data_IF_403891983695
#
_entry.id   IF_403891983695
#
_cell.length_a   1.000
_cell.length_b   1.000
_cell.length_c   1.000
_cell.angle_alpha   90.00
_cell.angle_beta   90.00
_cell.angle_gamma   90.00
#
_symmetry.space_group_name_H-M   'P 1'
#
loop_
_entity.id
_entity.type
_entity.pdbx_description
1 polymer ?
#
# COMPACT_ATOMS: atom_id res chain seq x y z
N UNK A 1 37.31 -49.52 -9.89
CA UNK A 1 36.25 -48.91 -10.36
C UNK A 1 36.07 -47.64 -9.64
N UNK A 2 36.65 -46.35 -9.57
CA UNK A 2 36.39 -45.26 -8.83
C UNK A 2 35.03 -44.38 -9.67
N UNK A 3 34.13 -44.31 -8.78
CA UNK A 3 32.83 -43.73 -9.10
C UNK A 3 33.12 -42.26 -9.58
N UNK A 4 33.17 -41.66 -10.37
CA UNK A 4 32.84 -39.92 -10.44
C UNK A 4 31.89 -39.77 -9.71
N UNK A 5 32.14 -38.88 -8.35
CA UNK A 5 30.74 -38.16 -8.17
C UNK A 5 30.54 -37.38 -9.27
N UNK A 6 29.03 -37.41 -10.44
CA UNK A 6 28.72 -36.04 -10.65
C UNK A 6 29.09 -34.90 -9.87
N UNK A 7 29.15 -33.74 -10.71
CA UNK A 7 29.74 -32.35 -10.04
C UNK A 7 28.22 -31.80 -9.68
N UNK A 8 27.83 -31.47 -8.67
CA UNK A 8 27.19 -31.18 -7.69
C UNK A 8 26.18 -30.23 -8.80
N UNK A 9 24.82 -30.31 -8.95
CA UNK A 9 24.18 -29.15 -10.00
C UNK A 9 24.43 -27.59 -9.79
N UNK A 10 25.39 -26.85 -10.37
CA UNK A 10 25.28 -25.48 -10.20
C UNK A 10 24.19 -24.85 -9.48
N UNK A 11 23.97 -24.22 -8.17
CA UNK A 11 23.03 -23.78 -7.73
C UNK A 11 22.98 -22.25 -8.04
N UNK A 12 21.89 -21.93 -8.74
CA UNK A 12 21.94 -20.44 -9.01
C UNK A 12 21.70 -19.53 -7.64
N UNK A 13 22.46 -18.43 -7.91
CA UNK A 13 22.82 -17.78 -6.50
C UNK A 13 21.91 -16.03 -6.08
N UNK A 14 22.06 -15.65 -4.96
CA UNK A 14 21.49 -14.55 -5.04
C UNK A 14 22.44 -13.48 -4.80
N UNK A 15 22.27 -12.48 -5.54
CA UNK A 15 23.28 -11.08 -5.44
C UNK A 15 22.27 -9.51 -5.56
N UNK A 16 23.10 -8.58 -5.22
CA UNK A 16 22.50 -7.40 -5.23
C UNK A 16 21.76 -6.91 -6.74
N UNK A 17 20.69 -6.24 -7.20
CA UNK A 17 20.19 -5.78 -8.41
C UNK A 17 21.67 -4.81 -8.70
N UNK A 18 21.75 -4.56 -9.87
CA UNK A 18 22.80 -3.20 -10.65
C UNK A 18 22.16 -2.52 -11.49
N UNK A 19 22.59 -1.24 -11.81
CA UNK A 19 21.63 -0.77 -12.89
C UNK A 19 21.54 -1.39 -14.12
N UNK A 20 22.55 -2.35 -14.85
CA UNK A 20 22.40 -2.94 -15.82
C UNK A 20 22.01 -4.03 -15.37
N UNK A 21 20.99 -4.52 -14.92
CA UNK A 21 20.13 -5.19 -14.75
C UNK A 21 18.87 -5.05 -15.19
N UNK A 22 19.00 -3.74 -15.46
CA UNK A 22 17.38 -3.33 -15.71
C UNK A 22 16.47 -3.87 -16.72
N UNK A 23 17.37 -4.27 -18.22
CA UNK A 23 16.59 -4.74 -19.44
C UNK A 23 16.24 -6.15 -18.64
N UNK A 24 17.09 -6.96 -17.85
CA UNK A 24 16.94 -8.03 -17.83
C UNK A 24 15.65 -8.17 -16.50
N UNK A 25 15.00 -7.59 -15.86
CA UNK A 25 14.39 -7.34 -14.81
C UNK A 25 12.80 -7.10 -15.33
N UNK A 26 12.77 -5.72 -16.28
CA UNK A 26 12.16 -5.65 -17.40
C UNK A 26 11.35 -6.63 -18.53
N UNK A 27 12.49 -7.57 -18.97
CA UNK A 27 11.54 -8.82 -19.59
C UNK A 27 11.52 -9.73 -18.66
N UNK A 28 11.66 -10.06 -17.31
CA UNK A 28 11.06 -10.56 -16.69
C UNK A 28 9.77 -10.55 -16.60
N UNK A 29 9.55 -9.10 -15.83
CA UNK A 29 8.18 -8.53 -15.51
C UNK A 29 7.37 -8.67 -17.01
N UNK A 30 7.62 -8.20 -17.93
CA UNK A 30 6.95 -8.29 -19.64
C UNK A 30 6.37 -10.01 -19.64
N UNK A 31 7.36 -10.79 -19.04
CA UNK A 31 7.48 -12.13 -19.43
C UNK A 31 5.96 -12.97 -18.42
N UNK A 32 5.81 -12.64 -17.29
CA UNK A 32 5.18 -12.89 -16.25
C UNK A 32 3.39 -12.37 -16.53
N UNK A 33 3.99 -10.96 -16.53
CA UNK A 33 2.87 -10.36 -16.32
C UNK A 33 2.34 -9.97 -18.21
N UNK A 34 1.67 -10.55 -18.53
CA UNK A 34 1.01 -10.11 -19.81
C UNK A 34 0.14 -8.86 -20.01
N UNK A 35 1.36 -7.73 -20.23
CA UNK A 35 0.38 -6.56 -20.40
C UNK A 35 0.01 -6.30 -21.99
N UNK A 36 -1.23 -6.18 -22.09
CA UNK A 36 -1.32 -5.97 -23.97
C UNK A 36 -0.66 -4.98 -24.50
N UNK A 37 -0.33 -3.28 -23.74
CA UNK A 37 0.01 -2.33 -24.62
C UNK A 37 0.98 -1.31 -23.74
N UNK A 38 0.54 -1.05 -22.36
CA UNK A 38 1.23 -0.39 -21.11
C UNK A 38 1.29 -1.06 -20.41
N UNK A 39 2.58 -0.54 -19.10
CA UNK A 39 3.61 0.52 -19.92
C UNK A 39 4.42 0.17 -20.63
N UNK A 40 5.09 0.39 -21.60
CA UNK A 40 5.83 0.22 -22.44
C UNK A 40 6.93 0.13 -22.04
N UNK A 41 8.31 -0.75 -22.37
CA UNK A 41 9.69 -1.13 -22.08
C UNK A 41 10.23 0.01 -21.11
N UNK A 42 10.20 1.25 -22.19
CA UNK A 42 10.84 2.72 -21.65
C UNK A 42 10.63 3.02 -20.39
N UNK A 43 9.37 3.09 -20.42
CA UNK A 43 8.28 3.23 -19.31
C UNK A 43 8.95 3.01 -17.87
N UNK A 44 8.73 1.13 -18.39
CA UNK A 44 8.93 0.60 -17.09
C UNK A 44 10.48 0.02 -16.54
N UNK A 45 11.31 0.15 -17.57
CA UNK A 45 12.58 1.23 -17.09
C UNK A 45 13.34 2.44 -16.23
N UNK A 46 12.44 3.01 -16.57
CA UNK A 46 12.36 4.09 -16.22
C UNK A 46 11.68 4.36 -14.71
N UNK A 47 10.89 3.67 -14.74
CA UNK A 47 9.93 3.57 -13.46
C UNK A 47 11.02 2.77 -11.75
N UNK A 48 11.39 1.23 -12.48
CA UNK A 48 12.09 0.58 -11.99
C UNK A 48 13.92 1.83 -11.51
N UNK A 49 14.50 2.13 -12.48
CA UNK A 49 15.53 3.09 -12.18
C UNK A 49 15.10 4.10 -11.15
N UNK A 50 14.12 4.98 -11.42
CA UNK A 50 13.67 5.87 -10.15
C UNK A 50 13.24 5.07 -8.76
N UNK A 51 12.62 4.42 -8.48
CA UNK A 51 12.05 3.37 -7.33
C UNK A 51 13.15 2.56 -7.06
N UNK A 52 14.32 1.82 -7.53
CA UNK A 52 15.27 1.21 -7.25
C UNK A 52 16.68 1.62 -6.89
N UNK A 53 17.06 2.77 -8.17
CA UNK A 53 18.35 2.94 -8.04
C UNK A 53 18.43 4.42 -7.71
N UNK A 54 17.23 5.26 -7.87
CA UNK A 54 16.91 6.59 -7.71
C UNK A 54 15.93 7.14 -6.02
N UNK A 55 15.94 6.30 -5.44
CA UNK A 55 14.85 6.17 -4.19
C UNK A 55 15.75 7.37 -3.10
N UNK A 56 14.96 8.49 -2.93
CA UNK A 56 16.25 8.95 -1.32
C UNK A 56 16.42 8.61 -0.43
N UNK A 57 15.92 7.27 -0.18
CA UNK A 57 16.21 6.80 0.99
C UNK A 57 17.25 5.02 0.80
N UNK A 58 17.73 5.44 -0.61
CA UNK A 58 18.45 4.11 -1.08
C UNK A 58 19.38 4.39 0.32
N UNK A 59 19.82 2.67 0.33
CA UNK A 59 20.70 2.46 1.05
C UNK A 59 21.71 1.30 0.69
N UNK A 60 22.99 1.39 0.31
CA UNK A 60 23.92 0.54 -0.14
C UNK A 60 23.85 -1.20 0.40
N UNK A 61 23.12 -0.99 1.83
CA UNK A 61 23.14 -2.31 2.48
C UNK A 61 21.87 -2.74 2.66
N UNK A 62 20.72 -2.25 1.68
CA UNK A 62 19.48 -2.67 1.36
C UNK A 62 19.28 -2.55 0.02
N UNK A 63 19.96 -3.15 -1.12
CA UNK A 63 19.67 -3.22 -2.45
C UNK A 63 18.77 -4.13 -2.60
N UNK A 64 17.84 -3.79 -3.79
CA UNK A 64 17.07 -4.80 -4.30
C UNK A 64 17.73 -6.37 -4.85
N UNK A 65 16.91 -7.11 -4.94
CA UNK A 65 17.69 -8.62 -5.13
C UNK A 65 17.47 -9.31 -6.24
N UNK A 66 18.61 -10.16 -6.87
CA UNK A 66 18.70 -10.61 -8.34
C UNK A 66 19.13 -12.06 -7.83
N UNK A 67 18.20 -12.75 -8.35
CA UNK A 67 18.41 -14.63 -8.23
C UNK A 67 18.99 -14.91 -9.69
N UNK A 68 20.12 -15.34 -9.66
CA UNK A 68 20.86 -15.91 -11.44
C UNK A 68 20.53 -17.32 -10.97
N UNK A 69 20.12 -17.64 -12.25
CA UNK A 69 19.85 -18.98 -12.52
C UNK A 69 21.51 -19.63 -12.54
N UNK A 70 21.63 -21.00 -12.96
CA UNK A 70 22.23 -21.84 -13.32
C UNK A 70 23.78 -21.49 -14.58
N UNK A 71 22.80 -20.45 -15.62
CA UNK A 71 23.46 -20.07 -17.01
C UNK A 71 23.80 -18.90 -16.56
N UNK A 72 23.46 -17.97 -15.06
CA UNK A 72 23.81 -17.07 -15.11
C UNK A 72 23.13 -15.83 -15.50
N UNK A 73 21.83 -16.39 -16.09
CA UNK A 73 20.40 -15.66 -16.86
C UNK A 73 19.49 -14.88 -15.14
N UNK A 74 19.28 -13.70 -15.55
CA UNK A 74 18.07 -13.35 -14.24
C UNK A 74 16.70 -13.98 -14.19
N UNK A 75 16.90 -15.01 -13.40
CA UNK A 75 15.42 -16.16 -13.45
C UNK A 75 14.36 -15.79 -12.28
N UNK A 76 14.95 -14.66 -11.30
CA UNK A 76 14.16 -13.89 -10.32
C UNK A 76 14.54 -12.70 -9.74
N UNK A 77 13.34 -11.74 -9.48
CA UNK A 77 13.72 -10.38 -8.72
C UNK A 77 12.78 -10.21 -7.52
N UNK A 78 13.63 -9.07 -7.01
CA UNK A 78 12.60 -9.07 -5.31
C UNK A 78 13.67 -7.20 -5.56
N UNK A 79 12.39 -6.49 -5.30
CA UNK A 79 12.53 -5.05 -5.32
C UNK A 79 12.43 -4.83 -3.89
N UNK A 80 13.89 -3.96 -3.43
CA UNK A 80 13.64 -3.50 -1.90
C UNK A 80 13.38 -2.04 -2.22
N UNK A 81 12.96 -0.98 -1.25
CA UNK A 81 12.50 -0.09 -0.85
C UNK A 81 12.46 0.39 0.31
N UNK A 82 14.17 1.18 1.21
CA UNK A 82 14.35 1.47 2.18
C UNK A 82 13.48 2.66 2.68
N UNK A 83 13.08 2.53 3.73
CA UNK A 83 12.30 3.58 4.68
C UNK A 83 12.74 3.66 5.63
N UNK A 84 12.64 5.35 6.31
CA UNK A 84 12.88 5.39 7.50
C UNK A 84 11.92 5.82 8.14
N UNK A 85 12.02 4.90 9.68
CA UNK A 85 10.83 5.15 10.80
C UNK A 85 12.07 5.13 12.06
N UNK A 86 10.97 5.62 12.96
CA UNK A 86 11.38 5.73 14.66
C UNK A 86 10.61 4.85 15.13
N UNK A 87 11.23 4.39 15.87
CA UNK A 87 10.27 2.97 17.24
C UNK A 87 10.65 3.83 18.64
N UNK A 88 9.83 4.06 19.31
CA UNK A 88 10.19 4.91 20.48
C UNK A 88 11.25 6.01 20.46
N UNK A 89 10.76 6.97 19.24
CA UNK A 89 11.46 8.37 19.21
C UNK A 89 13.37 7.56 18.76
N UNK A 90 13.42 6.83 18.14
CA UNK A 90 14.80 6.30 17.71
C UNK A 90 14.79 5.92 15.90
N UNK A 91 15.73 6.25 15.14
CA UNK A 91 15.55 5.72 14.38
C UNK A 91 15.96 3.81 14.28
N UNK A 92 15.21 3.56 13.06
CA UNK A 92 15.00 2.40 12.67
C UNK A 92 15.22 2.25 11.14
N UNK A 93 15.65 1.33 10.52
CA UNK A 93 15.98 0.90 9.37
C UNK A 93 14.70 -0.06 8.64
N UNK A 94 14.22 0.13 8.24
CA UNK A 94 12.72 -0.69 7.33
C UNK A 94 13.00 -0.83 5.69
N UNK A 95 12.57 -2.29 5.66
CA UNK A 95 12.92 -2.55 3.79
C UNK A 95 11.41 -2.76 3.86
N UNK A 96 10.70 -2.21 2.43
CA UNK A 96 9.83 -2.80 1.83
C UNK A 96 10.00 -3.48 0.32
N UNK A 97 9.72 -5.16 0.67
CA UNK A 97 9.97 -5.92 -0.20
C UNK A 97 8.69 -5.47 -0.92
N UNK A 98 9.07 -5.41 -2.51
CA UNK A 98 8.02 -5.33 -3.26
C UNK A 98 8.40 -6.63 -4.67
N UNK A 99 6.95 -6.39 -5.33
CA UNK A 99 7.49 -6.90 -6.60
C UNK A 99 8.51 -8.04 -7.13
N UNK A 100 8.01 -9.31 -5.81
CA UNK A 100 8.86 -10.97 -6.06
C UNK A 100 8.33 -11.28 -7.64
N UNK A 101 9.20 -11.67 -7.82
CA UNK A 101 8.95 -11.98 -9.86
C UNK A 101 10.06 -13.35 -9.78
N UNK A 102 9.68 -14.54 -10.50
CA UNK A 102 10.30 -15.70 -10.60
C UNK A 102 9.72 -16.05 -11.74
N UNK A 103 10.96 -16.47 -12.62
CA UNK A 103 10.56 -17.43 -13.59
C UNK A 103 9.97 -19.33 -13.61
N UNK A 104 8.89 -19.13 -14.53
CA UNK A 104 8.01 -20.47 -14.03
C UNK A 104 9.08 -21.29 -13.85
N UNK A 105 10.55 -21.91 -14.19
CA UNK A 105 11.18 -22.76 -14.52
C UNK A 105 12.19 -22.83 -13.00
N UNK A 106 12.48 -21.23 -12.17
CA UNK A 106 12.79 -21.33 -10.92
C UNK A 106 11.85 -21.18 -10.06
N UNK A 107 10.68 -21.45 -10.41
CA UNK A 107 9.80 -21.52 -9.18
C UNK A 107 10.09 -22.08 -7.82
N UNK A 108 9.60 -21.68 -6.56
CA UNK A 108 9.80 -22.50 -5.00
C UNK A 108 11.38 -22.06 -4.64
N UNK A 109 12.71 -22.41 -5.59
CA UNK A 109 13.39 -22.50 -5.05
C UNK A 109 14.41 -20.83 -5.08
N UNK A 110 13.76 -20.21 -6.58
CA UNK A 110 14.69 -18.60 -5.98
C UNK A 110 13.66 -17.82 -5.73
N UNK A 111 12.41 -18.12 -5.53
CA UNK A 111 11.63 -17.01 -4.71
C UNK A 111 12.31 -17.54 -3.14
N UNK A 112 11.83 -18.86 -2.21
CA UNK A 112 12.54 -18.53 -1.12
C UNK A 112 13.53 -18.30 -0.87
N UNK A 113 15.07 -18.31 -1.60
CA UNK A 113 16.08 -17.79 -1.58
C UNK A 113 16.21 -16.07 -1.59
N UNK A 114 15.66 -15.78 -2.41
CA UNK A 114 15.59 -14.41 -2.81
C UNK A 114 14.77 -13.48 -0.94
N UNK A 115 13.36 -14.40 -0.89
CA UNK A 115 12.95 -13.75 0.55
C UNK A 115 13.81 -14.44 1.62
N UNK A 116 14.27 -15.06 1.87
CA UNK A 116 15.16 -15.86 3.10
C UNK A 116 16.77 -14.64 2.52
N UNK A 117 17.10 -13.71 1.45
CA UNK A 117 18.22 -13.12 1.74
C UNK A 117 17.50 -11.67 2.24
N UNK A 118 16.41 -11.32 2.02
CA UNK A 118 15.69 -10.34 2.31
C UNK A 118 15.38 -9.78 3.86
N UNK A 119 14.82 -11.19 4.38
CA UNK A 119 14.30 -11.48 5.79
C UNK A 119 15.63 -11.46 6.53
N UNK A 120 16.80 -12.47 5.78
CA UNK A 120 18.28 -11.86 6.94
C UNK A 120 19.66 -10.72 6.69
N UNK A 121 18.42 -9.69 5.85
CA UNK A 121 19.24 -8.19 5.62
C UNK A 121 19.55 -7.65 7.00
N UNK A 122 19.76 -6.43 7.26
CA UNK A 122 20.51 -5.65 8.06
C UNK A 122 19.55 -4.48 8.53
N UNK A 123 18.46 -4.72 8.20
CA UNK A 123 16.91 -3.60 8.73
C UNK A 123 16.33 -4.39 9.69
N UNK A 124 15.89 -3.43 10.29
CA UNK A 124 15.03 -3.92 11.94
C UNK A 124 13.58 -4.04 11.54
N UNK A 125 13.14 -4.47 10.73
CA UNK A 125 11.93 -4.55 10.21
C UNK A 125 11.83 -4.59 8.87
N UNK A 126 11.53 -5.76 8.09
CA UNK A 126 10.70 -6.25 7.13
C UNK A 126 9.54 -6.14 6.55
N UNK A 127 8.67 -5.22 5.65
CA UNK A 127 6.97 -5.88 5.41
C UNK A 127 7.12 -5.60 3.85
N UNK A 128 6.29 -6.05 3.82
CA UNK A 128 5.04 -6.95 2.68
C UNK A 128 3.78 -6.20 2.32
N UNK A 129 3.06 -5.61 2.17
CA UNK A 129 1.45 -4.96 2.05
C UNK A 129 0.86 -5.50 1.16
N UNK A 130 1.38 -6.40 0.00
CA UNK A 130 0.20 -6.34 -1.18
C UNK A 130 0.92 -8.17 -1.14
N UNK A 131 0.89 -8.81 -0.39
CA UNK A 131 0.98 -10.00 -0.37
C UNK A 131 -0.05 -11.02 -0.59
N UNK A 132 0.49 -12.12 -1.45
CA UNK A 132 -1.05 -13.16 -1.70
C UNK A 132 -0.63 -14.03 -0.74
N UNK A 133 -1.25 -15.32 -1.08
CA UNK A 133 -1.32 -16.85 -0.07
C UNK A 133 0.03 -17.13 -0.31
N UNK A 134 0.24 -17.63 -1.42
CA UNK A 134 1.57 -17.93 -1.60
C UNK A 134 2.89 -17.15 -1.34
N UNK A 135 2.62 -16.11 -1.51
CA UNK A 135 3.53 -14.63 -0.79
C UNK A 135 3.76 -15.15 0.47
N UNK A 136 2.12 -14.88 1.37
CA UNK A 136 1.98 -15.40 2.72
C UNK A 136 2.66 -16.85 3.39
N UNK A 137 2.52 -17.88 2.41
CA UNK A 137 2.78 -18.86 3.39
C UNK A 137 4.41 -19.18 2.81
N UNK A 138 4.79 -18.59 1.66
CA UNK A 138 6.36 -18.41 1.94
C UNK A 138 7.17 -17.76 3.23
N UNK A 139 6.71 -16.40 3.54
CA UNK A 139 7.50 -15.73 4.77
C UNK A 139 7.28 -16.36 5.95
N UNK A 140 6.01 -16.54 6.15
CA UNK A 140 5.44 -17.93 7.53
C UNK A 140 6.92 -19.12 7.44
N UNK A 141 6.98 -19.64 6.54
CA UNK A 141 7.76 -20.67 6.59
C UNK A 141 9.36 -20.10 6.47
N UNK A 142 9.69 -19.16 6.52
CA UNK A 142 11.18 -18.37 6.60
C UNK A 142 11.15 -17.63 8.07
N UNK A 143 9.96 -17.92 8.79
CA UNK A 143 10.36 -16.72 10.33
C UNK A 143 9.29 -15.59 10.08
N UNK A 144 8.67 -14.94 8.68
CA UNK A 144 7.53 -13.95 8.88
C UNK A 144 6.10 -14.13 9.60
N UNK A 145 5.86 -13.04 10.17
CA UNK A 145 4.75 -12.81 10.70
C UNK A 145 3.36 -12.44 9.66
N UNK A 146 2.27 -12.38 9.72
CA UNK A 146 0.96 -11.70 9.18
C UNK A 146 0.57 -10.44 10.38
N UNK A 147 0.53 -9.25 9.65
CA UNK A 147 -0.51 -8.56 10.23
C UNK A 147 -2.03 -8.68 10.40
N UNK A 148 -2.94 -9.46 10.74
CA UNK A 148 -4.18 -9.64 10.69
C UNK A 148 -5.24 -7.79 10.24
N UNK A 149 -4.79 -7.73 11.81
CA UNK A 149 -5.51 -5.99 11.51
C UNK A 149 -5.19 -5.53 10.26
N UNK A 150 -3.84 -4.96 9.79
CA UNK A 150 -3.73 -4.31 8.49
C UNK A 150 -4.07 -5.03 7.17
N UNK A 151 -4.38 -6.26 7.45
CA UNK A 151 -5.02 -6.98 6.04
C UNK A 151 -6.30 -7.06 6.00
N UNK A 152 -7.26 -6.58 7.49
CA UNK A 152 -8.78 -5.79 6.76
C UNK A 152 -8.58 -4.63 6.13
N UNK A 153 -9.68 -4.69 5.17
CA UNK A 153 -10.20 -3.48 4.24
C UNK A 153 -11.60 -3.04 4.66
N UNK A 154 -11.63 -2.12 5.05
CA UNK A 154 -13.02 -1.15 5.49
C UNK A 154 -13.33 -0.65 4.26
N UNK A 155 -14.86 -0.44 3.89
CA UNK A 155 -15.15 -0.10 3.08
C UNK A 155 -16.68 1.08 3.80
N UNK A 156 -16.93 1.91 2.97
CA UNK A 156 -17.99 3.11 3.43
C UNK A 156 -18.48 3.11 1.93
N UNK A 157 -19.66 2.56 1.57
CA UNK A 157 -21.38 3.56 0.61
C UNK A 157 -21.35 4.74 1.09
N UNK A 158 -20.86 5.47 0.10
CA UNK A 158 -21.57 6.56 -0.29
C UNK A 158 -22.64 7.12 -0.79
N UNK A 159 -22.98 5.89 -1.88
CA UNK A 159 -24.08 5.98 -2.74
C UNK A 159 -24.50 4.41 -3.04
N UNK A 160 -24.71 3.87 -2.22
CA UNK A 160 -25.28 2.65 -2.02
C UNK A 160 -25.93 1.68 -3.18
N UNK A 161 -26.93 2.48 -3.58
CA UNK A 161 -27.86 2.03 -5.01
C UNK A 161 -26.80 2.14 -5.84
N UNK A 162 -25.53 3.13 -6.43
CA UNK A 162 -24.51 2.95 -7.71
C UNK A 162 -23.58 2.01 -7.47
N UNK A 163 -23.25 1.78 -6.03
CA UNK A 163 -21.76 0.70 -5.73
C UNK A 163 -22.72 -0.59 -6.00
N UNK A 164 -23.85 -0.50 -5.87
CA UNK A 164 -24.91 -2.22 -5.93
C UNK A 164 -24.59 -2.28 -7.55
N UNK A 165 -24.97 -1.45 -8.80
CA UNK A 165 -24.74 -1.43 -9.62
C UNK A 165 -23.66 -1.89 -10.34
N UNK A 166 -22.42 -1.15 -10.04
CA UNK A 166 -21.53 -1.24 -10.22
C UNK A 166 -20.69 -2.62 -10.14
N UNK A 167 -21.08 -3.23 -8.86
CA UNK A 167 -20.44 -4.54 -9.22
C UNK A 167 -21.57 -5.92 -9.35
N UNK A 168 -22.60 -4.74 -9.86
CA UNK A 168 -23.48 -6.49 -10.77
C UNK A 168 -23.65 -6.02 -12.18
N UNK A 169 -22.49 -4.98 -12.64
CA UNK A 169 -22.48 -4.58 -14.08
C UNK A 169 -21.58 -4.91 -15.24
N UNK A 170 -21.07 -6.25 -14.81
CA UNK A 170 -19.48 -6.85 -15.73
C UNK A 170 -19.77 -7.64 -16.92
N UNK A 171 -20.95 -7.24 -17.69
CA UNK A 171 -21.68 -7.34 -18.89
C UNK A 171 -22.24 -6.36 -19.96
N UNK A 172 -22.23 -6.57 -21.15
CA UNK A 172 -22.69 -5.28 -22.12
C UNK A 172 -24.18 -5.67 -22.02
N UNK A 173 -24.80 -6.66 -21.10
CA UNK A 173 -25.91 -6.36 -21.44
C UNK A 173 -26.17 -6.16 -19.66
N UNK A 174 -25.56 -6.23 -18.57
CA UNK A 174 -25.54 -5.11 -17.68
C UNK A 174 -25.05 -3.90 -17.60
N UNK A 175 -24.71 -3.27 -18.52
CA UNK A 175 -24.62 -2.02 -18.75
C UNK A 175 -25.70 -1.21 -19.49
N UNK A 176 -26.33 -2.06 -20.39
CA UNK A 176 -27.52 -1.55 -20.59
C UNK A 176 -28.55 -1.10 -19.64
N UNK A 177 -28.37 -2.29 -19.20
CA UNK A 177 -29.53 -2.17 -17.87
C UNK A 177 -29.14 -1.52 -16.79
N UNK A 178 -27.74 -0.79 -16.63
CA UNK A 178 -27.67 -0.11 -15.78
C UNK A 178 -28.01 1.39 -16.15
N UNK A 179 -27.60 2.12 -17.58
CA UNK A 179 -27.93 2.96 -17.98
C UNK A 179 -29.53 3.19 -18.01
N UNK A 180 -30.51 2.36 -17.87
CA UNK A 180 -31.49 2.34 -17.83
C UNK A 180 -32.24 2.70 -16.60
N UNK A 181 -31.58 1.64 -15.45
CA UNK A 181 -31.82 1.78 -14.03
C UNK A 181 -31.24 3.24 -13.49
N UNK A 182 -30.56 4.36 -13.94
CA UNK A 182 -30.13 5.47 -13.49
C UNK A 182 -30.73 6.32 -13.13
N UNK A 183 -32.15 6.98 -13.39
CA UNK A 183 -32.84 7.75 -12.52
C UNK A 183 -33.71 6.97 -11.15
N UNK A 184 -34.04 5.69 -11.56
CA UNK A 184 -34.27 5.02 -9.83
C UNK A 184 -33.02 4.67 -8.74
N UNK A 185 -31.78 4.33 -9.59
CA UNK A 185 -30.83 4.44 -8.73
C UNK A 185 -30.72 5.56 -7.95
N UNK A 186 -30.61 6.93 -8.71
CA UNK A 186 -30.41 8.39 -8.59
C UNK A 186 -31.35 8.45 -7.13
N UNK A 187 -32.74 8.26 -7.89
CA UNK A 187 -33.71 8.49 -6.67
C UNK A 187 -33.61 7.63 -5.05
N UNK A 188 -33.26 6.21 -5.41
CA UNK A 188 -32.86 5.65 -4.25
C UNK A 188 -31.27 6.05 -3.27
N UNK A 189 -30.45 7.04 -4.02
CA UNK A 189 -29.29 7.26 -2.95
C UNK A 189 -29.63 8.24 -2.64
N UNK A 190 -30.40 9.51 -3.35
CA UNK A 190 -30.91 10.58 -2.53
C UNK A 190 -32.03 10.08 -1.57
N UNK A 191 -32.76 9.26 -1.32
CA UNK A 191 -33.18 8.81 -0.39
C UNK A 191 -32.43 8.31 0.89
N UNK A 192 -31.49 7.23 0.54
CA UNK A 192 -30.98 7.26 1.23
C UNK A 192 -29.37 8.30 1.92
N UNK A 193 -29.51 9.29 1.08
CA UNK A 193 -28.69 10.44 1.72
C UNK A 193 -29.48 10.96 2.49
N UNK A 194 -31.41 11.26 2.32
CA UNK A 194 -31.92 11.83 3.16
C UNK A 194 -32.08 11.37 4.91
N UNK A 195 -31.85 9.80 4.96
CA UNK A 195 -31.85 9.16 6.19
C UNK A 195 -30.81 9.80 6.98
N UNK A 196 -31.33 10.22 8.22
CA UNK A 196 -30.95 10.86 9.76
C UNK A 196 -29.81 9.90 9.92
N UNK A 197 -28.74 10.30 9.58
CA UNK A 197 -27.26 9.60 10.28
C UNK A 197 -27.09 8.88 8.99
N UNK A 198 -27.05 8.98 7.91
CA UNK A 198 -26.75 8.27 6.90
C UNK A 198 -25.32 9.07 6.44
N UNK A 199 -25.06 10.67 6.81
CA UNK A 199 -24.02 11.00 6.60
C UNK A 199 -23.95 11.73 7.74
N UNK A 200 -23.17 11.67 8.46
CA UNK A 200 -22.99 12.92 9.92
C UNK A 200 -21.94 14.08 8.73
N UNK A 201 -22.23 15.24 8.65
CA UNK A 201 -21.77 16.10 8.23
C UNK A 201 -20.36 16.87 9.46
N UNK A 202 -18.98 16.97 9.12
CA UNK A 202 -18.24 16.75 10.53
C UNK A 202 -18.48 18.03 11.10
N UNK A 203 -19.22 17.76 12.34
CA UNK A 203 -19.30 18.96 13.51
C UNK A 203 -18.26 20.12 13.68
N UNK A 204 -17.66 20.76 12.90
CA UNK A 204 -16.71 21.51 13.25
C UNK A 204 -15.50 21.53 12.50
N UNK A 205 -14.46 22.66 12.57
CA UNK A 205 -13.23 22.71 12.01
C UNK A 205 -12.97 22.75 9.73
N UNK A 206 -12.53 22.83 9.57
CA UNK A 206 -12.22 22.97 8.35
C UNK A 206 -10.96 21.84 7.36
N UNK A 207 -11.00 21.90 6.41
CA UNK A 207 -10.06 21.09 5.79
C UNK A 207 -9.28 22.11 4.59
N UNK A 208 -7.55 22.13 4.80
CA UNK A 208 -6.79 23.23 3.64
C UNK A 208 -5.88 22.10 3.05
N UNK A 209 -5.84 22.19 1.69
CA UNK A 209 -5.02 21.48 1.20
C UNK A 209 -3.60 21.22 1.72
N UNK A 210 -3.50 19.56 1.63
CA UNK A 210 -2.13 19.00 1.66
C UNK A 210 -0.32 19.16 1.47
N UNK A 211 -0.17 19.97 1.75
CA UNK A 211 1.21 20.35 1.59
C UNK A 211 2.34 19.57 2.15
N UNK A 212 3.68 18.97 1.27
CA UNK A 212 4.70 17.79 1.68
C UNK A 212 5.32 18.66 3.25
N UNK A 213 5.67 19.76 3.49
CA UNK A 213 5.77 20.57 4.39
C UNK A 213 4.97 20.33 5.86
N UNK A 214 3.46 20.67 5.34
CA UNK A 214 2.98 20.88 5.95
C UNK A 214 2.14 19.45 6.56
N UNK A 215 2.59 18.19 6.21
CA UNK A 215 2.32 17.06 6.40
C UNK A 215 3.31 16.34 7.22
N UNK A 216 4.78 16.55 6.77
CA UNK A 216 5.75 16.43 7.67
C UNK A 216 5.62 17.01 9.25
N UNK A 217 5.42 18.48 9.71
CA UNK A 217 4.85 18.72 10.57
C UNK A 217 4.06 18.13 10.97
N UNK A 218 2.64 18.01 10.59
CA UNK A 218 1.56 17.18 11.34
C UNK A 218 1.76 15.68 11.24
N UNK A 219 2.95 15.24 10.93
CA UNK A 219 3.10 14.07 11.16
C UNK A 219 4.17 13.89 12.49
N UNK A 220 5.03 14.39 12.54
CA UNK A 220 5.73 14.89 14.05
C UNK A 220 4.65 14.92 15.24
N UNK A 221 4.17 15.52 14.83
CA UNK A 221 2.86 16.17 15.98
C UNK A 221 1.46 14.95 16.63
N UNK A 222 1.15 14.41 15.08
CA UNK A 222 0.00 13.54 15.35
C UNK A 222 0.44 12.45 15.71
N UNK A 223 1.45 11.78 14.99
CA UNK A 223 1.47 10.14 15.32
C UNK A 223 2.48 9.94 16.40
N UNK A 224 2.88 10.81 17.40
CA UNK A 224 3.75 10.66 18.55
C UNK A 224 3.05 9.39 19.64
N UNK A 225 1.83 9.01 19.28
CA UNK A 225 0.99 7.97 20.09
C UNK A 225 1.76 6.73 19.71
N UNK A 226 2.14 6.78 18.48
CA UNK A 226 2.52 5.42 18.34
C UNK A 226 3.86 4.98 18.12
N UNK A 227 4.08 3.86 18.76
CA UNK A 227 5.51 3.33 19.31
C UNK A 227 6.40 3.16 17.93
N UNK A 228 5.80 2.55 16.29
CA UNK A 228 6.12 2.50 15.61
C UNK A 228 5.61 3.99 14.39
N UNK A 229 6.45 4.83 13.85
CA UNK A 229 6.13 5.62 12.97
C UNK A 229 7.19 6.08 11.95
N UNK A 230 6.72 6.84 10.54
CA UNK A 230 7.43 6.72 9.87
C UNK A 230 8.40 8.27 9.82
N UNK A 231 9.46 8.35 9.42
CA UNK A 231 10.44 9.51 9.24
C UNK A 231 10.19 10.01 8.22
N UNK A 232 9.42 11.26 7.96
CA UNK A 232 9.26 11.92 6.51
C UNK A 232 10.15 12.86 6.05
N UNK A 233 10.98 12.90 6.84
CA UNK A 233 12.61 13.61 6.67
C UNK A 233 12.95 13.44 5.06
N UNK A 234 13.25 14.91 4.65
CA UNK A 234 13.85 15.03 2.92
C UNK A 234 13.27 14.17 2.12
N UNK A 235 12.49 13.73 1.49
CA UNK A 235 11.68 12.32 0.73
C UNK A 235 10.22 12.22 0.68
N UNK A 236 9.37 13.08 1.28
CA UNK A 236 7.73 13.31 1.48
C UNK A 236 7.78 13.61 -0.06
N UNK A 237 8.29 15.03 -0.35
CA UNK A 237 7.54 15.58 -1.76
C UNK A 237 7.88 14.51 -3.05
N UNK A 238 9.19 13.82 -2.90
CA UNK A 238 9.25 12.65 -3.92
C UNK A 238 8.30 11.40 -3.28
N UNK A 239 8.40 11.13 -2.14
CA UNK A 239 7.07 9.73 -2.20
C UNK A 239 5.89 10.54 -2.60
N UNK A 240 5.31 11.87 -2.44
CA UNK A 240 3.88 11.96 -2.95
C UNK A 240 4.11 12.21 -4.27
N UNK A 241 4.83 12.89 -4.63
CA UNK A 241 5.25 12.94 -6.03
C UNK A 241 5.24 11.38 -7.05
N UNK A 242 5.38 10.66 -6.74
CA UNK A 242 5.40 9.29 -7.00
C UNK A 242 3.91 8.69 -6.61
N UNK A 243 3.41 8.68 -5.90
CA UNK A 243 2.17 8.35 -5.73
C UNK A 243 1.16 9.25 -6.10
N UNK A 244 1.58 10.34 -6.59
CA UNK A 244 0.39 10.52 -7.72
C UNK A 244 0.49 10.61 -9.06
N UNK A 245 1.29 9.99 -9.50
CA UNK A 245 1.58 9.45 -10.45
C UNK A 245 0.82 7.91 -11.09
N UNK A 246 -0.27 7.42 -9.66
CA UNK A 246 -0.53 6.27 -10.03
C UNK A 246 -2.00 6.32 -10.56
N UNK A 247 -2.40 7.05 -11.52
CA UNK A 247 -3.55 7.41 -11.93
C UNK A 247 -4.71 6.34 -12.15
N UNK A 248 -4.21 5.03 -12.39
CA UNK A 248 -5.24 3.77 -12.42
C UNK A 248 -6.36 4.65 -11.22
N UNK A 249 -6.25 4.99 -10.32
CA UNK A 249 -7.27 4.64 -8.90
C UNK A 249 -7.69 6.57 -8.96
N UNK A 250 -7.72 7.52 -10.16
CA UNK A 250 -8.38 9.00 -10.22
C UNK A 250 -7.14 10.08 -9.89
N UNK A 251 -7.34 10.98 -9.46
CA UNK A 251 -6.53 12.13 -8.46
C UNK A 251 -6.71 11.76 -7.17
N UNK A 252 -5.04 12.01 -7.07
CA UNK A 252 -4.51 12.02 -5.96
C UNK A 252 -4.71 13.39 -4.88
N UNK A 253 -5.41 13.60 -4.24
CA UNK A 253 -6.13 14.24 -2.73
C UNK A 253 -5.96 14.05 -1.60
N UNK A 254 -5.27 15.31 -0.89
CA UNK A 254 -5.00 15.68 0.26
C UNK A 254 -5.58 16.56 0.72
N UNK A 255 -5.71 16.55 2.06
CA UNK A 255 -6.53 17.55 3.06
C UNK A 255 -5.94 17.14 5.16
N UNK A 256 -5.66 18.61 4.94
CA UNK A 256 -5.07 18.86 6.21
C UNK A 256 -6.46 19.43 7.14
N UNK A 257 -6.65 18.40 8.12
CA UNK A 257 -8.14 18.90 9.26
C UNK A 257 -7.33 19.58 10.25
N UNK A 258 -8.18 20.82 10.30
CA UNK A 258 -8.18 21.78 11.19
C UNK A 258 -9.47 21.62 12.32
N UNK A 259 -8.81 21.39 13.80
CA UNK A 259 -10.29 21.56 14.71
C UNK A 259 -10.47 23.64 14.54
N UNK A 260 -11.88 24.05 15.21
CA UNK A 260 -12.12 25.26 15.26
C UNK A 260 -11.50 26.25 15.99
N UNK A 261 -10.60 25.82 16.82
CA UNK A 261 -9.39 26.73 17.46
C UNK A 261 -8.39 26.77 16.86
N UNK A 262 -8.15 26.28 15.12
CA UNK A 262 -7.08 26.06 14.60
C UNK A 262 -6.04 25.20 14.76
N UNK A 263 -6.03 24.36 16.00
CA UNK A 263 -4.98 23.13 16.09
C UNK A 263 -5.16 22.37 15.34
N UNK A 264 -4.32 21.66 14.68
CA UNK A 264 -4.35 20.12 13.64
C UNK A 264 -5.61 19.01 14.23
N UNK A 265 -5.82 18.49 13.46
CA UNK A 265 -6.72 17.09 13.76
C UNK A 265 -6.44 16.26 13.39
N UNK A 266 -6.07 16.43 12.11
CA UNK A 266 -5.33 15.31 11.51
C UNK A 266 -4.70 15.22 9.58
N UNK A 267 -4.86 14.50 9.07
CA UNK A 267 -5.38 14.68 7.23
C UNK A 267 -5.66 13.41 7.08
N UNK A 268 -5.85 13.10 5.54
CA UNK A 268 -6.03 12.09 4.51
C UNK A 268 -5.35 12.60 3.11
N UNK A 269 -4.56 11.46 2.75
CA UNK A 269 -4.71 11.28 1.40
C UNK A 269 -5.42 9.96 0.75
N UNK A 270 -6.27 10.51 -0.76
CA UNK A 270 -6.99 9.45 -1.08
C UNK A 270 -6.95 9.68 -2.64
N UNK A 271 -7.39 8.66 -3.20
CA UNK A 271 -7.62 8.48 -4.68
C UNK A 271 -8.91 9.24 -5.26
N UNK A 272 -9.02 9.77 -5.95
CA UNK A 272 -10.46 10.12 -6.49
C UNK A 272 -10.53 10.09 -7.67
N UNK A 273 -11.79 9.00 -8.41
CA UNK A 273 -12.31 9.18 -9.25
C UNK A 273 -13.96 9.17 -9.13
N UNK A 274 -14.36 10.31 -9.93
CA UNK A 274 -16.01 10.44 -10.08
C UNK A 274 -16.65 8.99 -10.42
N UNK A 275 -17.86 8.81 -9.93
CA UNK A 275 -18.64 7.49 -10.15
C UNK A 275 -17.71 6.42 -9.61
N UNK A 276 -16.18 6.41 -9.18
CA UNK A 276 -15.77 4.96 -8.52
C UNK A 276 -15.65 5.33 -7.38
N UNK A 277 -14.66 4.47 -6.55
CA UNK A 277 -14.35 4.01 -5.35
C UNK A 277 -13.11 4.65 -5.01
N UNK A 278 -13.33 5.83 -4.18
CA UNK A 278 -12.55 6.67 -3.51
C UNK A 278 -11.30 5.38 -3.08
N UNK A 279 -9.80 5.65 -3.15
CA UNK A 279 -9.34 4.66 -2.56
C UNK A 279 -8.63 5.64 -1.36
N UNK A 280 -8.23 4.69 -0.24
CA UNK A 280 -7.23 5.98 0.81
C UNK A 280 -6.13 5.55 1.12
N UNK A 281 -5.17 6.06 0.49
CA UNK A 281 -3.74 6.10 1.12
C UNK A 281 -3.23 6.34 2.19
N UNK A 282 -3.79 7.17 2.59
CA UNK A 282 -3.19 7.57 4.17
C UNK A 282 -4.85 8.16 4.93
N UNK A 283 -4.55 8.03 6.18
CA UNK A 283 -5.70 8.36 7.50
C UNK A 283 -4.91 8.47 8.33
N UNK A 284 -4.84 9.67 9.05
CA UNK A 284 -4.36 9.90 10.23
C UNK A 284 -5.09 11.05 11.07
N UNK A 285 -4.83 10.76 12.43
CA UNK A 285 -5.41 12.11 13.22
C UNK A 285 -5.17 11.82 14.87
N UNK A 286 -5.52 12.83 15.66
CA UNK A 286 -5.28 12.46 16.92
C UNK A 286 -6.19 11.64 17.42
N UNK A 287 -6.00 11.14 18.33
CA UNK A 287 -7.07 10.12 18.84
C UNK A 287 -9.07 10.72 19.07
N UNK A 288 -8.97 12.42 20.05
CA UNK A 288 -10.07 12.96 20.01
C UNK A 288 -10.86 13.61 18.87
N UNK A 289 -9.73 13.68 17.66
CA UNK A 289 -10.39 14.06 16.73
C UNK A 289 -10.35 12.99 15.44
N UNK A 290 -10.32 11.98 15.70
CA UNK A 290 -10.68 10.85 14.34
C UNK A 290 -11.86 10.92 13.59
N UNK A 291 -12.86 11.40 14.67
CA UNK A 291 -14.03 10.73 13.83
C UNK A 291 -14.23 12.61 13.27
N UNK A 292 -13.70 13.45 13.56
CA UNK A 292 -13.90 15.17 12.81
C UNK A 292 -13.33 14.58 11.63
N UNK A 293 -12.05 14.21 11.27
CA UNK A 293 -11.22 13.79 10.06
C UNK A 293 -11.72 12.83 9.07
N UNK A 294 -12.54 11.72 9.48
CA UNK A 294 -13.14 10.67 9.25
C UNK A 294 -14.36 11.04 8.39
N UNK A 295 -14.94 12.00 8.96
CA UNK A 295 -15.85 12.87 8.49
C UNK A 295 -15.77 13.58 7.54
N UNK A 296 -14.46 14.38 7.42
CA UNK A 296 -13.82 15.26 6.51
C UNK A 296 -13.65 14.29 5.07
N UNK A 297 -12.67 13.24 5.27
CA UNK A 297 -12.30 12.62 4.57
C UNK A 297 -13.84 12.12 3.43
N UNK A 298 -14.56 11.56 3.97
CA UNK A 298 -16.20 11.00 3.93
C UNK A 298 -16.84 12.17 2.79
N UNK A 299 -16.81 13.29 3.32
CA UNK A 299 -17.75 14.31 2.88
C UNK A 299 -17.03 14.82 1.29
N UNK A 300 -15.41 15.13 1.86
CA UNK A 300 -14.43 15.19 0.55
C UNK A 300 -14.63 14.59 -0.70
N UNK A 301 -14.89 13.18 -0.98
CA UNK A 301 -15.01 11.98 -1.66
C UNK A 301 -16.27 12.43 -2.06
N UNK A 302 -17.06 12.56 -0.94
CA UNK A 302 -18.78 12.72 -1.58
C UNK A 302 -18.86 13.82 -2.31
N UNK A 303 -18.05 14.77 -2.25
CA UNK A 303 -18.70 16.37 -3.12
C UNK A 303 -17.85 16.04 -4.31
N UNK A 304 -16.62 14.97 -4.68
CA UNK A 304 -15.93 14.44 -5.32
C UNK A 304 -16.47 13.60 -6.49
N UNK A 305 -17.33 13.22 -5.96
CA UNK A 305 -18.42 12.10 -6.52
C UNK A 305 -18.21 10.72 -6.80
N UNK A 306 -17.30 10.28 -5.63
CA UNK A 306 -16.74 8.71 -5.01
C UNK A 306 -18.34 8.19 -4.84
N UNK A 307 -18.56 7.00 -5.16
CA UNK A 307 -19.44 6.42 -4.93
C UNK A 307 -19.65 5.25 -3.36
N UNK A 308 -18.15 4.91 -3.35
CA UNK A 308 -17.57 4.09 -2.29
C UNK A 308 -16.45 5.29 -1.54
N UNK A 309 -16.06 5.13 0.00
CA UNK A 309 -14.52 5.07 0.40
C UNK A 309 -13.75 3.78 0.56
N UNK A 310 -12.41 3.04 0.38
CA UNK A 310 -12.41 1.92 1.01
C UNK A 310 -10.50 2.30 1.08
N UNK A 311 -9.93 1.60 2.18
CA UNK A 311 -8.89 1.68 2.62
C UNK A 311 -8.56 0.62 3.87
N UNK A 312 -7.40 0.58 3.91
CA UNK A 312 -6.60 -0.58 4.92
C UNK A 312 -7.13 0.01 6.17
N UNK A 313 -7.19 -1.14 7.21
CA UNK A 313 -6.89 -0.86 8.53
C UNK A 313 -6.71 -0.35 9.12
N UNK A 314 -6.07 0.81 9.32
CA UNK A 314 -5.32 0.83 10.75
C UNK A 314 -6.09 0.69 11.94
N UNK A 315 -5.91 -0.21 12.90
CA UNK A 315 -6.55 -0.53 14.17
C UNK A 315 -6.72 0.57 14.78
N UNK A 316 -6.40 1.38 15.02
CA UNK A 316 -6.74 2.82 16.26
C UNK A 316 -7.76 3.43 15.17
N UNK A 317 -8.19 3.22 14.24
CA UNK A 317 -9.49 3.65 13.45
C UNK A 317 -10.98 2.76 13.96
N UNK A 318 -10.69 1.94 13.97
CA UNK A 318 -11.65 0.72 14.10
C UNK A 318 -12.70 1.69 14.51
N UNK A 319 -13.18 2.16 16.44
CA UNK A 319 -14.34 2.95 16.36
C UNK A 319 -14.82 3.77 15.95
N UNK A 320 -13.77 4.54 15.25
CA UNK A 320 -14.73 5.39 14.02
C UNK A 320 -15.44 4.78 13.14
N UNK A 321 -14.49 4.17 12.50
CA UNK A 321 -15.03 3.41 11.28
C UNK A 321 -16.41 2.38 11.25
N UNK A 322 -16.36 1.70 12.72
CA UNK A 322 -17.56 1.26 13.68
C UNK A 322 -19.05 2.07 13.38
N UNK A 323 -18.46 3.23 13.68
CA UNK A 323 -19.37 4.23 14.24
C UNK A 323 -20.27 4.86 13.09
N UNK A 324 -18.98 4.87 12.07
CA UNK A 324 -19.92 5.50 10.86
C UNK A 324 -20.66 4.55 9.63
N UNK A 325 -20.42 3.06 10.37
CA UNK A 325 -21.27 1.98 9.91
C UNK A 325 -20.27 1.19 8.24
N UNK A 326 -18.90 1.65 8.24
CA UNK A 326 -18.19 1.04 7.45
C UNK A 326 -18.22 -0.62 7.49
N UNK A 327 -18.28 -1.33 6.41
CA UNK A 327 -18.22 -2.94 6.04
C UNK A 327 -16.65 -3.18 6.35
N UNK A 328 -16.59 -3.97 7.11
CA UNK A 328 -15.04 -4.55 7.37
C UNK A 328 -14.93 -6.01 6.43
N UNK A 329 -13.94 -5.97 5.85
CA UNK A 329 -14.02 -7.02 4.58
C UNK A 329 -12.05 -8.08 4.82
N UNK A 330 -11.99 -8.86 4.62
CA UNK A 330 -10.90 -9.87 5.05
C UNK A 330 -10.59 -10.68 3.62
N UNK A 331 -10.93 -9.82 2.40
CA UNK A 331 -10.19 -10.67 1.07
C UNK A 331 -9.10 -9.74 0.80
N UNK A 332 -8.60 -7.98 1.90
CA UNK A 332 -8.01 -7.95 0.87
C UNK A 332 -6.03 -8.43 1.06
N UNK A 333 -5.37 -7.76 0.30
CA UNK A 333 -3.70 -8.13 0.52
C UNK A 333 -3.51 -8.58 1.59
N UNK A 334 -2.37 -9.68 2.25
CA UNK A 334 -1.79 -10.15 3.23
C UNK A 334 -0.65 -8.60 3.51
N UNK A 335 -0.84 -8.24 4.55
CA UNK A 335 0.42 -7.28 5.18
C UNK A 335 1.46 -8.13 5.83
N UNK A 336 2.39 -8.56 5.69
CA UNK A 336 3.46 -9.31 6.33
C UNK A 336 4.76 -8.35 6.60
N UNK A 337 4.99 -9.00 7.94
CA UNK A 337 6.48 -8.13 8.34
C UNK A 337 7.35 -9.07 9.15
N UNK A 338 8.87 -8.82 9.19
CA UNK A 338 9.35 -9.95 10.08
C UNK A 338 10.58 -8.75 10.47
N UNK A 339 10.71 -8.99 11.98
CA UNK A 339 12.22 -7.84 12.71
C UNK A 339 12.62 -9.26 13.33
N UNK A 340 13.73 -8.64 13.24
CA UNK A 340 14.78 -9.03 14.42
C UNK A 340 15.25 -8.73 15.51
N UNK A 341 14.08 -7.69 15.70
CA UNK A 341 14.00 -6.77 17.07
C UNK A 341 12.82 -7.10 17.78
N UNK A 342 12.23 -7.91 19.09
CA UNK A 342 11.04 -8.76 19.47
C UNK A 342 10.31 -7.57 19.65
N UNK A 343 10.56 -6.26 19.87
CA UNK A 343 9.67 -5.23 20.80
C UNK A 343 9.18 -4.57 19.36
N UNK A 344 9.74 -4.35 17.83
CA UNK A 344 9.05 -3.85 16.88
C UNK A 344 7.71 -4.93 16.79
N UNK A 345 8.47 -6.20 16.60
CA UNK A 345 7.50 -7.09 16.03
C UNK A 345 6.05 -7.07 17.00
N UNK A 346 6.37 -7.05 18.36
CA UNK A 346 4.98 -6.95 19.36
C UNK A 346 4.63 -5.49 18.95
N UNK A 347 4.89 -4.50 18.93
CA UNK A 347 4.19 -3.02 18.91
C UNK A 347 3.85 -3.52 16.91
N UNK A 348 4.00 -4.07 15.75
CA UNK A 348 3.46 -4.75 15.16
C UNK A 348 2.06 -5.51 15.39
N UNK A 349 2.36 -6.28 16.29
CA UNK A 349 0.95 -7.37 16.77
C UNK A 349 0.17 -6.71 17.90
N UNK A 350 0.00 -5.43 18.56
CA UNK A 350 -0.42 -4.87 19.00
C UNK A 350 -1.21 -3.96 18.20
N UNK A 351 -0.94 -3.16 17.24
CA UNK A 351 -1.12 -2.21 16.22
C UNK A 351 -0.95 -1.01 16.76
N UNK A 352 0.15 -0.89 17.68
CA UNK A 352 1.22 0.19 17.96
C UNK A 352 2.22 0.50 17.31
N UNK A 353 1.57 0.57 15.58
CA UNK A 353 1.91 0.78 14.83
C UNK A 353 1.44 2.05 13.62
N UNK A 354 2.19 2.84 13.41
CA UNK A 354 1.17 3.43 12.10
C UNK A 354 2.14 2.94 10.77
N UNK A 355 1.32 2.35 10.00
CA UNK A 355 1.78 1.59 8.42
C UNK A 355 0.89 1.90 7.58
N UNK A 356 0.58 2.77 6.85
CA UNK A 356 -0.55 3.35 5.95
C UNK A 356 -0.11 2.67 4.74
N UNK A 357 -0.98 2.53 3.85
CA UNK A 357 -0.51 2.05 2.38
C UNK A 357 0.12 3.36 1.81
N UNK A 358 0.90 4.29 2.46
CA UNK A 358 1.47 5.34 1.67
C UNK A 358 2.99 5.18 1.86
N UNK A 359 3.23 4.03 2.85
CA UNK A 359 4.72 3.64 3.84
C UNK A 359 5.18 2.35 3.25
N UNK A 360 4.16 1.73 2.62
CA UNK A 360 4.24 -0.13 2.14
C UNK A 360 4.52 0.09 0.63
N UNK A 361 4.15 -1.01 -0.23
CA UNK A 361 4.57 -1.24 -1.11
C UNK A 361 3.02 -0.97 -2.37
N UNK A 362 2.22 -0.49 -1.75
CA UNK A 362 0.66 -0.29 -2.50
C UNK A 362 0.66 0.52 -3.88
N UNK A 363 1.62 1.58 -3.54
CA UNK A 363 2.12 3.00 -4.20
C UNK A 363 2.71 2.56 -5.28
N UNK A 364 3.53 1.28 -5.19
CA UNK A 364 4.59 0.79 -6.44
C UNK A 364 3.91 -0.28 -6.88
N UNK A 365 3.01 -0.62 -7.06
CA UNK A 365 1.98 -1.46 -8.08
C UNK A 365 2.46 -0.72 -9.53
N UNK A 366 2.27 -1.55 -10.27
CA UNK A 366 1.66 -0.95 -11.65
C UNK A 366 0.64 -1.69 -12.15
#
# INVERSE_FOLDING_TARGET
MSARLAPAAAVGRVRPFRPDDLADVVGLRRRLFRFTERPSPAELADYCYRIFCRNPWSDDELPSLIYEDQRGEVAGFLGVVPRRMTFQDKPIRVAIGTQLMVSPESRGLAGRRLVRAFLTGPQDLSVSDLGNDATRRLWESLGGSVSMAHSVIWEKALRPCQLAVSRLGGGALGRGAALAAQPLVALGDALAAAWPGAHGRPAGGDTVPLAPATLAAAAEEVLQTFALRPDYNGALAWLLGQAAEKREFGELIGGLVRQSDGAVAGWFLHYVEPGGTSEVLQLAGRPSSRALVLGHLLEDARRRGAIAVAGRLEPAWLPELAAQGCALRDDGPWVLYHSSRPEVAAAMERGDAFLSRLDGEWWLSF
#
